data_IF_104581529765
#
_entry.id   IF_104581529765
#
_cell.length_a   1.000
_cell.length_b   1.000
_cell.length_c   1.000
_cell.angle_alpha   90.00
_cell.angle_beta   90.00
_cell.angle_gamma   90.00
#
_symmetry.space_group_name_H-M   'P 1'
#
loop_
_entity.id
_entity.type
_entity.pdbx_description
1 polymer ?
#
# COMPACT_ATOMS: atom_id res chain seq x y z
N UNK A 1 -10.43 16.76 1.49
CA UNK A 1 -9.76 16.50 1.94
C UNK A 1 -9.44 15.23 0.98
N UNK A 2 -7.79 15.47 0.45
CA UNK A 2 -7.97 14.51 -1.08
C UNK A 2 -6.60 13.16 -0.40
N UNK A 3 -7.58 11.81 -0.61
CA UNK A 3 -6.72 10.26 -0.44
C UNK A 3 -5.30 10.48 -1.42
N UNK A 4 -4.10 10.02 -0.86
CA UNK A 4 -3.19 9.74 -1.39
C UNK A 4 -3.05 7.78 -1.35
N UNK A 5 -2.52 7.44 -2.09
CA UNK A 5 -3.07 5.96 -1.67
C UNK A 5 -1.64 5.33 -2.18
N UNK A 6 -0.68 4.18 -1.52
CA UNK A 6 0.41 3.67 -2.13
C UNK A 6 -0.32 1.97 -1.92
N UNK A 7 -0.38 1.75 -3.73
CA UNK A 7 -0.55 0.21 -3.85
C UNK A 7 0.35 -1.03 -3.25
N UNK A 8 0.39 -1.83 -2.66
CA UNK A 8 1.06 -3.04 -2.33
C UNK A 8 1.71 -3.81 -3.80
N UNK A 9 2.68 -4.57 -3.06
CA UNK A 9 3.13 -5.19 -4.60
C UNK A 9 2.06 -6.41 -4.98
N UNK A 10 1.51 -7.06 -4.27
CA UNK A 10 0.48 -8.08 -3.66
C UNK A 10 -1.03 -7.44 -4.42
N UNK A 11 -1.19 -6.25 -4.55
CA UNK A 11 -1.99 -5.69 -4.69
C UNK A 11 -2.42 -4.42 -6.25
N UNK A 12 -1.28 -4.88 -6.37
CA UNK A 12 -0.88 -3.93 -7.86
C UNK A 12 -2.09 -4.54 -9.03
N UNK A 13 -2.98 -4.62 -9.24
CA UNK A 13 -4.11 -4.09 -10.39
C UNK A 13 -3.74 -3.25 -11.14
N UNK A 14 -2.90 -3.06 -12.35
CA UNK A 14 -2.17 -2.22 -13.09
C UNK A 14 -3.47 -1.10 -13.99
N UNK A 15 -4.48 -2.12 -14.09
CA UNK A 15 -5.80 -1.25 -14.99
C UNK A 15 -5.95 -0.21 -13.40
N UNK A 16 -6.57 -1.07 -12.20
CA UNK A 16 -7.02 -0.14 -11.25
C UNK A 16 -6.37 0.81 -10.99
N UNK A 17 -5.29 0.63 -10.97
CA UNK A 17 -3.93 2.08 -10.48
C UNK A 17 -4.42 3.15 -11.72
N UNK A 18 -4.35 2.70 -12.89
CA UNK A 18 -4.12 3.40 -13.68
C UNK A 18 -5.07 4.36 -14.31
N UNK A 19 -6.76 3.76 -14.25
CA UNK A 19 -8.19 4.28 -14.42
C UNK A 19 -8.01 5.42 -12.86
N UNK A 20 -8.11 4.68 -11.82
CA UNK A 20 -7.52 5.70 -10.81
C UNK A 20 -6.94 7.38 -10.87
N UNK A 21 -6.07 7.13 -11.22
CA UNK A 21 -4.57 8.48 -11.93
C UNK A 21 -5.42 8.85 -13.22
N UNK A 22 -6.32 8.35 -14.04
CA UNK A 22 -6.96 9.40 -15.03
C UNK A 22 -8.04 9.76 -14.34
N UNK A 23 -8.45 9.44 -13.16
CA UNK A 23 -9.70 10.12 -12.17
C UNK A 23 -9.10 11.42 -11.45
N UNK A 24 -7.82 11.47 -11.61
CA UNK A 24 -6.70 12.19 -10.91
C UNK A 24 -6.47 12.25 -9.30
N UNK A 25 -6.61 10.73 -8.91
CA UNK A 25 -6.46 10.40 -7.67
C UNK A 25 -4.57 9.73 -7.93
N UNK A 26 -4.04 10.65 -6.81
CA UNK A 26 -2.79 10.75 -6.59
C UNK A 26 -2.60 8.93 -6.01
N UNK A 27 -1.81 8.25 -7.21
CA UNK A 27 -1.37 6.79 -6.92
C UNK A 27 -0.40 6.45 -7.01
N UNK A 28 0.43 6.01 -5.79
CA UNK A 28 1.66 5.50 -6.51
C UNK A 28 1.56 3.95 -5.93
N UNK A 29 2.49 2.94 -6.28
CA UNK A 29 2.76 1.62 -6.50
C UNK A 29 4.33 1.13 -5.93
N UNK A 30 3.80 -0.13 -5.41
CA UNK A 30 5.20 -0.36 -5.13
C UNK A 30 6.85 -0.58 -6.28
N UNK A 31 5.98 -1.09 -7.52
CA UNK A 31 6.77 -0.74 -8.50
C UNK A 31 7.45 0.39 -9.16
N UNK A 32 6.81 1.41 -8.60
CA UNK A 32 7.11 2.48 -9.18
C UNK A 32 8.04 3.46 -8.31
N UNK A 33 7.79 3.26 -6.84
CA UNK A 33 8.69 3.60 -5.68
C UNK A 33 10.08 2.64 -5.68
N UNK A 34 10.19 1.24 -6.47
CA UNK A 34 11.20 0.50 -6.18
C UNK A 34 11.11 -0.13 -5.01
N UNK A 35 9.98 -0.36 -4.24
CA UNK A 35 9.77 -0.79 -3.27
C UNK A 35 9.22 -2.14 -3.39
N UNK A 36 9.42 -3.14 -4.66
CA UNK A 36 9.02 -4.30 -4.74
C UNK A 36 9.82 -5.31 -3.96
N UNK A 37 9.75 -7.05 -3.66
CA UNK A 37 10.50 -7.58 -2.77
C UNK A 37 10.72 -6.86 -1.42
N UNK A 38 10.43 -5.67 -0.96
CA UNK A 38 11.13 -5.46 0.61
C UNK A 38 9.89 -6.05 1.29
N UNK A 39 9.79 -6.02 3.10
CA UNK A 39 9.18 -6.82 3.83
C UNK A 39 8.21 -5.73 4.21
N UNK A 40 6.88 -5.95 4.94
CA UNK A 40 6.18 -5.36 5.43
C UNK A 40 6.41 -3.95 6.21
N UNK A 41 7.85 -4.17 6.92
CA UNK A 41 7.65 -2.35 8.06
C UNK A 41 8.76 -2.02 7.10
N UNK A 42 9.08 -1.84 5.62
CA UNK A 42 9.67 -1.28 4.68
C UNK A 42 8.46 -0.53 3.99
N UNK A 43 7.68 -1.14 3.44
CA UNK A 43 6.29 -0.92 3.09
C UNK A 43 5.45 0.35 3.64
N UNK A 44 5.63 0.00 5.16
CA UNK A 44 4.61 0.45 6.32
C UNK A 44 5.60 1.94 6.40
N UNK A 45 6.72 1.95 6.40
CA UNK A 45 7.59 3.26 6.77
C UNK A 45 7.36 3.51 5.47
N UNK A 46 7.39 3.49 4.72
CA UNK A 46 7.51 4.37 3.02
C UNK A 46 6.23 4.95 3.06
N UNK A 47 4.89 4.49 3.33
CA UNK A 47 3.84 5.25 2.99
C UNK A 47 3.78 5.79 4.30
N UNK A 48 4.06 5.41 5.30
CA UNK A 48 3.98 6.67 6.60
C UNK A 48 4.81 8.12 6.31
N UNK A 49 6.27 7.93 5.68
CA UNK A 49 6.85 9.06 5.68
C UNK A 49 6.67 9.73 4.40
N UNK A 50 5.72 9.01 3.53
CA UNK A 50 5.09 9.88 1.99
C UNK A 50 3.73 10.31 2.47
N UNK A 51 2.91 10.09 3.60
CA UNK A 51 1.76 10.66 3.91
C UNK A 51 1.05 10.10 2.97
N UNK A 52 1.07 8.48 2.81
CA UNK A 52 -0.05 8.00 1.69
C UNK A 52 -0.24 7.14 2.98
N UNK A 53 -2.02 6.79 2.08
CA UNK A 53 -2.49 5.27 3.35
C UNK A 53 -2.28 4.56 1.96
N UNK A 54 -1.51 2.99 2.69
CA UNK A 54 -1.74 1.79 2.23
C UNK A 54 -2.87 1.32 1.96
N UNK A 55 -2.75 0.30 0.37
CA UNK A 55 -3.54 -0.63 0.51
C UNK A 55 -2.97 -1.53 -0.18
N UNK A 56 -3.82 -3.07 0.16
CA UNK A 56 -3.20 -4.34 0.31
C UNK A 56 -3.94 -5.36 0.03
N UNK A 57 -3.99 -6.42 0.13
CA UNK A 57 -4.36 -7.69 -0.35
C UNK A 57 -4.21 -8.39 1.29
N UNK A 58 -3.09 -8.03 2.09
CA UNK A 58 -2.54 -9.07 3.49
C UNK A 58 -3.50 -8.90 4.41
N UNK A 59 -4.54 -9.02 4.36
CA UNK A 59 -5.86 -8.86 5.22
C UNK A 59 -5.12 -10.15 6.34
N UNK A 60 -4.87 -11.60 6.37
CA UNK A 60 -4.76 -12.47 7.04
C UNK A 60 -3.16 -11.82 7.87
N UNK A 61 -2.39 -11.33 7.33
CA UNK A 61 -1.01 -10.84 8.11
C UNK A 61 -1.57 -9.85 9.10
N UNK A 62 -2.64 -9.19 8.68
CA UNK A 62 -3.06 -7.61 9.50
C UNK A 62 -3.96 -8.50 10.84
N UNK A 63 -4.89 -9.29 10.91
CA UNK A 63 -5.25 -9.97 11.76
C UNK A 63 -3.93 -11.01 12.85
N UNK A 64 -3.44 -11.50 12.06
CA UNK A 64 -2.83 -12.47 13.55
C UNK A 64 -1.44 -11.51 13.29
N UNK A 65 -1.28 -10.64 13.18
CA UNK A 65 -0.21 -9.39 13.65
C UNK A 65 -1.01 -8.89 14.85
N UNK A 66 -2.61 -8.17 14.54
CA UNK A 66 -3.09 -7.68 15.83
C UNK A 66 -3.57 -8.86 16.72
N UNK A 67 -4.12 -9.91 16.51
CA UNK A 67 -4.47 -11.19 17.01
C UNK A 67 -2.87 -11.17 18.40
N UNK A 68 -1.78 -10.98 17.85
CA UNK A 68 -0.68 -11.67 18.47
C UNK A 68 0.21 -10.90 18.97
N UNK A 69 -0.14 -9.03 19.21
CA UNK A 69 -0.18 -7.79 19.75
C UNK A 69 -0.61 -7.69 20.90
N UNK A 70 -1.89 -8.38 21.06
CA UNK A 70 -2.65 -8.07 22.01
C UNK A 70 -2.92 -9.13 23.15
N UNK A 71 -1.80 -10.18 23.03
CA UNK A 71 -1.66 -11.01 24.06
C UNK A 71 -0.06 -11.00 24.65
#
# INVERSE_FOLDING_TARGET
MKIRLYIDEDAMAHRLAQELRLRGIDITTALIEGMIKRDDRDQLEYATAQGRVLYSFNVGDYYQRIRLAWL
#
